data_IF_232402981112
#
_entry.id   IF_232402981112
#
_cell.length_a   1.000
_cell.length_b   1.000
_cell.length_c   1.000
_cell.angle_alpha   90.00
_cell.angle_beta   90.00
_cell.angle_gamma   90.00
#
_symmetry.space_group_name_H-M   'P 1'
#
loop_
_entity.id
_entity.type
_entity.pdbx_description
1 polymer ?
#
# COMPACT_ATOMS: atom_id res chain seq x y z
N UNK A 1 -7.11 -9.02 0.77
CA UNK A 1 -5.95 -8.40 0.52
C UNK A 1 -4.81 -9.20 1.09
N UNK A 2 -3.83 -9.39 0.19
CA UNK A 2 -2.59 -9.64 0.51
C UNK A 2 -1.12 -8.78 0.33
N UNK A 3 0.04 -9.05 0.72
CA UNK A 3 0.96 -8.48 1.11
C UNK A 3 1.98 -9.32 0.14
N UNK A 4 3.09 -8.76 -0.77
CA UNK A 4 3.98 -8.96 -1.29
C UNK A 4 5.14 -8.44 -1.02
N UNK A 5 5.81 -9.03 -0.49
CA UNK A 5 7.28 -8.42 -0.01
C UNK A 5 8.45 -8.95 -1.06
N UNK A 6 9.00 -8.02 -1.34
CA UNK A 6 10.72 -8.01 -2.23
C UNK A 6 11.46 -7.58 -1.56
N UNK A 7 13.00 -7.89 -0.85
CA UNK A 7 13.80 -7.21 0.11
C UNK A 7 13.36 -6.41 1.14
N UNK A 8 13.48 -4.61 0.48
CA UNK A 8 13.06 -3.86 1.58
C UNK A 8 11.13 -3.20 0.92
N UNK A 9 10.90 -3.60 -0.14
CA UNK A 9 9.74 -3.72 -0.72
C UNK A 9 8.69 -3.76 -0.27
N UNK A 10 7.56 -3.21 -0.01
CA UNK A 10 6.25 -3.90 0.71
C UNK A 10 4.85 -3.61 -0.10
N UNK A 11 4.30 -4.71 -0.91
CA UNK A 11 3.44 -4.15 -1.25
C UNK A 11 1.91 -4.55 -1.35
N UNK A 12 0.85 -3.53 -1.58
CA UNK A 12 -0.28 -3.73 -1.31
C UNK A 12 -1.72 -4.44 -2.03
N UNK A 13 -1.92 -5.37 -1.83
CA UNK A 13 -3.12 -5.99 -2.86
C UNK A 13 -4.12 -6.22 -2.77
N UNK A 14 -5.37 -5.93 -3.31
CA UNK A 14 -7.08 -5.75 -3.06
C UNK A 14 -7.24 -7.25 -3.35
N UNK A 15 -6.40 -8.21 -3.69
CA UNK A 15 -7.37 -9.44 -4.65
C UNK A 15 -6.01 -10.24 -3.98
N UNK A 16 -6.49 -11.62 -4.43
CA UNK A 16 -5.61 -13.04 -4.54
C UNK A 16 -4.09 -12.69 -5.23
N UNK A 17 -3.29 -13.04 -4.42
CA UNK A 17 -1.40 -12.76 -5.27
C UNK A 17 -1.85 -13.33 -6.73
N UNK A 18 -1.64 -11.93 -7.54
CA UNK A 18 -1.37 -12.37 -8.78
C UNK A 18 -0.41 -13.07 -9.59
N UNK A 19 -0.41 -13.99 -10.30
CA UNK A 19 0.57 -15.25 -10.45
C UNK A 19 1.54 -14.47 -11.56
N UNK A 20 1.30 -13.41 -12.25
CA UNK A 20 2.12 -12.42 -13.52
C UNK A 20 1.46 -11.57 -13.99
N UNK A 21 2.00 -10.67 -14.40
CA UNK A 21 1.92 -9.53 -15.18
C UNK A 21 0.77 -8.72 -15.23
N UNK A 22 0.10 -9.63 -16.03
CA UNK A 22 -1.57 -9.74 -16.77
C UNK A 22 -2.85 -9.63 -16.31
N UNK A 23 -2.49 -10.35 -14.98
CA UNK A 23 -3.51 -10.94 -13.97
C UNK A 23 -3.68 -9.53 -12.90
N UNK A 24 -2.14 -9.32 -12.78
CA UNK A 24 -1.85 -7.94 -11.98
C UNK A 24 -2.25 -6.64 -12.41
N UNK A 25 -2.16 -6.48 -13.53
CA UNK A 25 -2.65 -5.65 -14.71
C UNK A 25 -4.29 -4.86 -14.13
N UNK A 26 -4.73 -6.75 -14.50
CA UNK A 26 -6.28 -6.73 -14.51
C UNK A 26 -7.07 -6.31 -13.39
N UNK A 27 -6.23 -6.84 -12.18
CA UNK A 27 -6.40 -6.66 -10.86
C UNK A 27 -6.73 -4.94 -10.35
N UNK A 28 -5.83 -4.42 -11.36
CA UNK A 28 -6.31 -2.93 -10.45
C UNK A 28 -7.50 -2.31 -10.44
N UNK A 29 -7.59 -1.67 -9.20
CA UNK A 29 -8.74 -0.25 -9.01
C UNK A 29 -8.56 0.49 -9.17
N UNK A 30 -8.47 1.32 -9.84
CA UNK A 30 -8.01 2.64 -9.80
C UNK A 30 -8.59 3.40 -8.84
N UNK A 31 -9.45 3.40 -8.65
CA UNK A 31 -10.37 4.05 -7.56
C UNK A 31 -9.66 3.91 -6.12
N UNK A 32 -9.81 2.35 -5.85
CA UNK A 32 -9.58 2.26 -4.52
C UNK A 32 -7.62 2.93 -4.45
N UNK A 33 -6.95 2.46 -5.45
CA UNK A 33 -5.81 3.00 -5.57
C UNK A 33 -5.39 4.93 -4.97
N UNK A 34 -6.45 5.69 -6.11
CA UNK A 34 -6.41 6.55 -5.73
C UNK A 34 -6.71 7.40 -4.61
N UNK A 35 -7.59 6.58 -3.55
CA UNK A 35 -8.27 6.85 -2.25
C UNK A 35 -6.83 6.38 -1.12
N UNK A 36 -6.38 5.08 -1.42
CA UNK A 36 -5.04 4.58 -0.45
C UNK A 36 -4.01 5.93 -0.66
N UNK A 37 -3.71 6.34 -1.67
CA UNK A 37 -2.43 7.02 -2.04
C UNK A 37 -2.99 8.56 -1.22
N UNK A 38 -4.61 9.44 -1.68
CA UNK A 38 -4.52 10.30 -1.01
C UNK A 38 -4.76 10.69 0.65
N UNK A 39 -5.48 9.61 1.43
CA UNK A 39 -5.41 9.04 2.61
C UNK A 39 -4.00 8.26 3.19
N UNK A 40 -3.01 8.39 2.41
CA UNK A 40 -1.85 8.20 3.22
C UNK A 40 -1.09 9.66 3.32
N UNK A 41 -0.93 10.50 1.87
CA UNK A 41 -0.57 11.00 1.66
C UNK A 41 -1.07 12.47 2.39
N UNK A 42 -1.95 12.80 3.24
CA UNK A 42 -2.59 13.63 3.88
C UNK A 42 -2.49 13.45 5.47
N UNK A 43 -1.73 12.58 5.54
CA UNK A 43 -1.33 11.48 7.22
C UNK A 43 0.12 11.12 7.08
N UNK A 44 0.65 12.04 6.21
CA UNK A 44 1.65 12.32 6.15
C UNK A 44 2.75 10.58 5.91
N UNK A 45 2.38 10.06 4.88
CA UNK A 45 3.34 8.93 4.18
C UNK A 45 3.24 8.87 2.57
N UNK A 46 3.90 9.26 1.60
CA UNK A 46 4.12 9.09 0.44
C UNK A 46 4.47 7.80 0.21
N UNK A 47 3.14 7.56 -0.90
CA UNK A 47 3.45 5.93 -1.40
C UNK A 47 4.05 6.76 -2.92
N UNK A 48 4.44 5.15 -3.33
CA UNK A 48 4.70 5.39 -5.02
C UNK A 48 3.10 5.78 -5.82
N UNK A 49 3.38 6.78 -6.54
CA UNK A 49 2.06 6.81 -7.46
C UNK A 49 1.86 5.82 -8.74
N UNK A 50 2.35 4.72 -8.45
CA UNK A 50 1.91 3.93 -9.30
C UNK A 50 1.53 2.43 -9.47
N UNK A 51 1.99 2.40 -7.63
CA UNK A 51 1.82 1.06 -6.95
C UNK A 51 0.76 1.63 -5.70
N UNK A 52 0.65 0.62 -4.39
CA UNK A 52 0.11 0.42 -3.21
C UNK A 52 1.31 -0.08 -2.51
N UNK A 53 2.64 0.50 -3.13
CA UNK A 53 3.71 0.12 -2.30
C UNK A 53 4.73 1.19 -1.50
N UNK A 54 5.29 0.55 -0.17
CA UNK A 54 6.66 1.11 0.33
C UNK A 54 7.87 0.30 0.33
N UNK A 55 8.76 1.34 -0.03
CA UNK A 55 10.10 0.80 -0.16
C UNK A 55 10.92 1.76 0.77
N UNK A 56 11.46 1.02 1.96
CA UNK A 56 12.00 1.39 3.05
C UNK A 56 13.35 1.56 2.87
N UNK A 57 14.06 2.83 3.25
CA UNK A 57 15.42 2.97 3.23
C UNK A 57 16.37 2.89 4.53
N UNK A 58 17.35 2.63 4.56
CA UNK A 58 18.35 2.41 5.71
C UNK A 58 17.95 3.93 7.23
N UNK A 59 17.66 4.89 5.95
CA UNK A 59 17.23 6.16 7.19
C UNK A 59 16.10 6.42 7.77
N UNK A 60 14.67 4.93 7.42
CA UNK A 60 13.67 5.13 8.13
C UNK A 60 13.50 4.03 9.37
N UNK A 61 12.78 4.75 10.32
CA UNK A 61 13.26 4.13 12.01
C UNK A 61 11.67 3.67 12.16
N UNK A 62 11.56 2.39 13.24
CA UNK A 62 10.36 1.89 13.48
C UNK A 62 9.21 2.72 13.53
N UNK A 63 9.19 4.13 14.26
CA UNK A 63 8.31 5.11 14.29
C UNK A 63 7.65 5.50 13.12
N UNK A 64 8.42 5.79 11.60
CA UNK A 64 7.32 5.50 10.67
C UNK A 64 7.01 4.78 9.65
N UNK A 65 8.01 3.45 10.25
CA UNK A 65 6.90 1.81 9.70
C UNK A 65 5.80 1.75 10.53
N UNK A 66 5.69 2.19 12.05
CA UNK A 66 4.06 2.20 12.71
C UNK A 66 3.61 3.37 12.17
N UNK A 67 3.77 4.68 11.83
CA UNK A 67 3.25 5.42 11.05
C UNK A 67 2.43 5.32 9.88
N UNK A 68 3.11 4.30 9.35
CA UNK A 68 2.38 3.89 7.84
C UNK A 68 1.53 2.63 8.23
N UNK A 69 2.08 1.64 9.02
CA UNK A 69 0.63 0.61 9.54
C UNK A 69 -0.36 1.39 10.06
N UNK A 70 -0.82 2.55 11.15
CA UNK A 70 -1.84 2.55 11.54
C UNK A 70 -2.31 3.41 10.39
N UNK A 71 -1.81 4.26 9.51
CA UNK A 71 -2.55 4.91 8.56
C UNK A 71 -2.89 3.90 7.69
N UNK A 72 -2.72 2.86 7.18
CA UNK A 72 -3.10 1.87 6.43
C UNK A 72 -4.24 1.21 7.03
N UNK A 73 -3.87 0.70 8.32
CA UNK A 73 -5.13 0.53 9.17
C UNK A 73 -6.61 1.08 9.35
N UNK A 74 -6.22 2.20 9.67
CA UNK A 74 -7.36 3.44 9.42
C UNK A 74 -7.95 3.20 8.40
N UNK A 75 -7.30 2.89 7.18
CA UNK A 75 -7.58 3.51 5.80
C UNK A 75 -8.58 1.83 5.31
N UNK A 76 -8.20 0.74 5.63
CA UNK A 76 -8.89 -0.54 5.55
C UNK A 76 -10.10 -0.30 6.47
N UNK A 77 -10.16 0.08 8.05
CA UNK A 77 -11.34 -0.14 8.26
C UNK A 77 -12.96 1.09 7.74
N UNK A 78 -11.88 2.14 7.30
CA UNK A 78 -12.90 3.14 6.96
C UNK A 78 -13.53 2.56 5.48
N UNK A 79 -12.88 1.60 5.00
CA UNK A 79 -13.69 1.14 3.50
C UNK A 79 -14.69 -0.19 4.07
N UNK A 80 -14.10 -0.54 5.19
CA UNK A 80 -15.36 -1.62 5.55
C UNK A 80 -16.34 -1.36 6.36
N UNK A 81 -16.47 -0.17 6.56
CA UNK A 81 -17.63 -0.09 7.16
C UNK A 81 -18.80 0.52 6.48
#
# INVERSE_FOLDING_TARGET
>A
WNVQQLGARAEYWFCPPPGDGATAAAAVDHQLDAFMHLWAINRGVLLTPFHNMALMSPHHTLADVQLHDRVFHDAVEHLTR
#
